data_IF_186010602172
#
_entry.id   IF_186010602172
#
_cell.length_a   1.000
_cell.length_b   1.000
_cell.length_c   1.000
_cell.angle_alpha   90.00
_cell.angle_beta   90.00
_cell.angle_gamma   90.00
#
_symmetry.space_group_name_H-M   'P 1'
#
loop_
_entity.id
_entity.type
_entity.pdbx_description
1 polymer ?
#
# COMPACT_ATOMS: atom_id res chain seq x y z
N UNK A 1 -9.69 -10.26 3.02
CA UNK A 1 -8.58 -11.34 2.44
C UNK A 1 -6.78 -10.53 3.14
N UNK A 2 -6.18 -10.92 3.74
CA UNK A 2 -4.70 -10.13 4.02
C UNK A 2 -3.87 -10.72 3.44
N UNK A 3 -3.01 -9.96 2.40
CA UNK A 3 -2.06 -10.67 1.30
C UNK A 3 -0.23 -10.09 1.97
N UNK A 4 0.14 -10.45 2.99
CA UNK A 4 1.61 -9.94 3.08
C UNK A 4 2.47 -10.26 1.98
N UNK A 5 3.24 -9.33 1.99
CA UNK A 5 4.02 -9.14 -0.05
C UNK A 5 4.87 -8.75 0.92
N UNK A 6 6.26 -9.62 0.95
CA UNK A 6 7.76 -9.00 1.14
C UNK A 6 8.11 -8.38 -0.30
N UNK A 7 8.57 -6.84 0.08
CA UNK A 7 9.24 -6.37 -1.27
C UNK A 7 10.68 -6.40 -0.61
N UNK A 8 11.38 -7.16 -1.75
CA UNK A 8 13.03 -7.43 -1.80
C UNK A 8 13.24 -6.27 -2.47
N UNK A 9 14.54 -5.57 -1.76
CA UNK A 9 15.62 -4.66 -1.97
C UNK A 9 16.16 -4.64 -3.28
N UNK A 10 15.59 -5.65 -4.64
CA UNK A 10 16.17 -5.62 -5.73
C UNK A 10 14.98 -5.11 -7.33
N UNK A 11 14.67 -3.65 -7.23
CA UNK A 11 14.50 -3.26 -8.49
C UNK A 11 13.10 -3.73 -8.76
N UNK A 12 12.41 -5.06 -8.85
CA UNK A 12 10.95 -5.19 -9.09
C UNK A 12 10.62 -5.15 -8.24
N UNK A 13 9.72 -3.91 -8.16
CA UNK A 13 8.42 -3.69 -7.26
C UNK A 13 7.30 -4.47 -8.33
N UNK A 14 6.88 -4.65 -7.35
CA UNK A 14 5.52 -5.55 -7.69
C UNK A 14 4.27 -5.35 -7.18
N UNK A 15 3.42 -4.86 -7.89
CA UNK A 15 1.36 -5.26 -7.91
C UNK A 15 1.18 -6.22 -6.78
N UNK A 16 0.31 -5.83 -5.45
CA UNK A 16 0.16 -6.62 -4.11
C UNK A 16 -1.12 -7.30 -4.88
N UNK A 17 -2.06 -6.39 -5.44
CA UNK A 17 -3.28 -6.79 -6.47
C UNK A 17 -3.78 -5.87 -6.74
N UNK A 18 -5.02 -6.30 -8.12
CA UNK A 18 -5.89 -5.05 -8.02
C UNK A 18 -7.52 -6.19 -7.70
N UNK A 19 -7.61 -5.10 -6.84
CA UNK A 19 -9.46 -5.53 -6.86
C UNK A 19 -10.09 -5.06 -7.47
N UNK A 20 -11.02 -4.72 -8.12
CA UNK A 20 -12.29 -4.41 -9.01
C UNK A 20 -13.33 -3.48 -7.51
N UNK A 21 -13.38 -4.84 -6.96
CA UNK A 21 -14.54 -4.77 -5.71
C UNK A 21 -14.13 -3.91 -4.61
N UNK A 22 -13.32 -3.33 -4.42
CA UNK A 22 -12.56 -2.70 -3.13
C UNK A 22 -12.64 -1.68 -2.76
N UNK A 23 -13.11 -1.31 -1.69
CA UNK A 23 -13.98 0.12 -1.15
C UNK A 23 -13.19 0.86 -0.30
N UNK A 24 -12.61 0.38 0.51
CA UNK A 24 -11.26 0.93 1.23
C UNK A 24 -9.80 0.19 1.05
N UNK A 25 -8.98 1.07 1.67
CA UNK A 25 -7.40 0.68 1.76
C UNK A 25 -6.81 1.13 3.16
N UNK A 26 -6.12 0.59 3.42
CA UNK A 26 -5.11 0.79 4.93
C UNK A 26 -4.02 0.34 4.72
N UNK A 27 -3.22 1.11 4.59
CA UNK A 27 -1.48 0.66 4.95
C UNK A 27 -1.08 1.62 6.25
N UNK A 28 0.04 0.30 6.34
CA UNK A 28 0.44 0.19 7.92
C UNK A 28 2.01 -0.11 7.78
N UNK A 29 3.23 0.87 8.20
CA UNK A 29 4.12 0.94 8.58
C UNK A 29 4.64 0.71 10.34
N UNK A 30 4.52 -0.81 10.43
CA UNK A 30 4.16 -1.24 11.66
C UNK A 30 6.52 -1.82 11.93
N UNK A 31 7.06 -0.94 11.58
CA UNK A 31 8.66 -0.73 11.62
C UNK A 31 9.24 -0.18 12.40
N UNK A 32 10.02 -0.03 13.23
CA UNK A 32 10.54 0.99 14.11
C UNK A 32 11.52 2.34 13.30
N UNK A 33 11.82 2.20 12.41
CA UNK A 33 12.71 2.51 12.04
C UNK A 33 12.29 2.84 9.96
N UNK A 34 11.77 2.11 9.56
CA UNK A 34 11.17 2.26 8.14
C UNK A 34 10.56 3.09 7.81
N UNK A 35 10.60 3.51 6.40
CA UNK A 35 9.54 4.69 5.58
C UNK A 35 9.18 3.68 4.66
N UNK A 36 7.85 3.38 4.68
CA UNK A 36 7.29 2.98 3.16
C UNK A 36 6.71 4.34 2.36
N UNK A 37 7.26 3.79 1.06
CA UNK A 37 6.87 4.62 -0.25
C UNK A 37 5.48 4.22 -1.23
N UNK A 38 4.57 5.00 -0.87
CA UNK A 38 3.20 4.45 -1.78
C UNK A 38 3.29 5.41 -3.18
N UNK A 39 2.27 4.78 -3.88
CA UNK A 39 2.04 5.43 -4.89
C UNK A 39 0.79 4.79 -6.06
N UNK A 40 -0.30 5.46 -6.44
CA UNK A 40 -1.16 5.00 -7.24
C UNK A 40 -1.30 4.71 -8.70
N UNK A 41 0.74 4.91 -8.82
CA UNK A 41 0.78 4.59 -10.50
C UNK A 41 1.83 3.80 -10.50
N UNK A 42 2.55 3.77 -12.16
CA UNK A 42 3.34 3.04 -11.86
C UNK A 42 5.02 3.74 -11.84
N UNK A 43 5.82 2.88 -10.78
CA UNK A 43 7.44 3.37 -10.34
C UNK A 43 7.10 4.12 -9.10
N UNK A 44 6.42 3.67 -7.98
CA UNK A 44 7.20 4.11 -6.94
C UNK A 44 8.30 3.84 -6.87
N UNK A 45 9.42 5.20 -6.21
CA UNK A 45 10.71 4.83 -5.87
C UNK A 45 10.53 6.01 -4.30
N UNK A 46 11.49 6.20 -3.62
CA UNK A 46 11.89 6.95 -2.74
C UNK A 46 11.40 8.57 -2.89
N UNK A 47 12.19 8.85 -4.12
CA UNK A 47 11.87 10.37 -4.51
C UNK A 47 10.91 10.55 -5.28
N UNK A 48 9.76 9.73 -5.10
CA UNK A 48 8.43 10.16 -6.34
C UNK A 48 7.22 9.62 -5.58
N UNK A 49 7.21 8.49 -4.22
CA UNK A 49 6.46 8.07 -3.56
C UNK A 49 5.93 9.27 -2.16
N UNK A 50 4.52 8.59 -1.71
CA UNK A 50 4.06 9.52 -0.68
C UNK A 50 4.55 8.61 0.29
N UNK A 51 5.40 9.37 1.55
CA UNK A 51 5.94 8.65 2.44
C UNK A 51 5.02 8.45 3.69
N UNK A 52 5.75 7.29 4.38
CA UNK A 52 4.71 7.21 5.56
C UNK A 52 5.81 6.56 6.42
N UNK A 53 5.96 7.50 7.86
CA UNK A 53 7.13 7.01 8.63
C UNK A 53 6.55 6.20 9.90
N UNK A 54 7.89 5.96 10.48
CA UNK A 54 7.71 4.87 11.48
C UNK A 54 6.22 4.44 12.13
N UNK A 55 5.38 3.93 12.10
CA UNK A 55 4.09 3.45 13.21
C UNK A 55 3.23 4.13 12.27
N UNK A 56 3.44 5.19 11.32
CA UNK A 56 2.41 5.79 10.19
C UNK A 56 1.48 4.77 10.20
N UNK A 57 0.05 5.63 9.25
CA UNK A 57 -0.75 4.15 8.69
C UNK A 57 -1.50 5.60 7.48
N UNK A 58 -1.80 5.00 6.60
CA UNK A 58 -2.36 5.83 5.15
C UNK A 58 -3.98 5.45 5.69
N UNK A 59 -5.04 5.80 5.24
CA UNK A 59 -6.57 5.30 5.21
C UNK A 59 -7.39 5.59 4.20
N UNK A 60 -7.91 5.11 3.24
CA UNK A 60 -8.73 5.84 2.18
C UNK A 60 -9.95 4.79 2.04
N UNK A 61 -10.88 5.53 2.07
CA UNK A 61 -12.51 4.98 1.68
C UNK A 61 -13.54 6.16 0.90
N UNK A 62 -14.31 5.31 -0.17
CA UNK A 62 -15.00 5.59 -0.84
C UNK A 62 -15.78 6.51 0.39
N UNK A 63 -16.51 7.56 -0.47
CA UNK A 63 -16.87 8.12 -1.66
C UNK A 63 -15.53 8.97 -1.90
N UNK A 64 -14.46 9.30 -1.10
CA UNK A 64 -14.00 10.24 -1.88
C UNK A 64 -12.37 9.81 -2.24
N UNK A 65 -12.01 9.03 -1.92
CA UNK A 65 -10.51 8.65 -2.58
C UNK A 65 -10.71 7.27 -3.15
N UNK A 66 -11.26 7.02 -4.41
CA UNK A 66 -11.12 5.92 -5.11
C UNK A 66 -9.62 5.03 -4.87
N UNK A 67 -10.60 3.43 -4.23
CA UNK A 67 -9.40 2.80 -3.91
C UNK A 67 -9.78 1.99 -5.16
N UNK A 68 -9.81 2.12 -6.23
CA UNK A 68 -10.06 0.67 -7.13
C UNK A 68 -8.42 0.99 -8.24
N UNK A 69 -7.73 1.30 -8.29
CA UNK A 69 -6.65 1.56 -8.69
C UNK A 69 -5.48 0.57 -8.46
N UNK A 70 -3.95 0.20 -9.35
CA UNK A 70 -3.62 -0.17 -8.59
C UNK A 70 -2.44 0.38 -7.61
N UNK A 71 -2.18 -0.10 -6.18
CA UNK A 71 -0.99 0.67 -5.35
C UNK A 71 0.25 0.11 -5.79
N UNK A 72 1.10 1.00 -5.41
CA UNK A 72 2.70 0.50 -5.52
C UNK A 72 3.13 0.91 -4.37
N UNK A 73 4.02 0.26 -3.15
CA UNK A 73 4.63 0.05 -1.96
C UNK A 73 5.72 -0.29 -2.23
N UNK A 74 6.63 0.59 -1.50
CA UNK A 74 8.66 -0.02 -0.96
C UNK A 74 8.65 0.35 0.10
N UNK A 75 9.44 -0.50 0.76
CA UNK A 75 10.32 0.20 1.58
C UNK A 75 11.81 0.51 1.69
N UNK A 76 12.20 1.51 2.29
CA UNK A 76 14.03 1.77 2.29
C UNK A 76 14.66 0.69 2.65
N UNK A 77 14.20 -0.10 3.58
CA UNK A 77 14.77 -1.00 4.25
C UNK A 77 14.43 -2.41 3.75
N UNK A 78 15.42 -3.68 3.84
CA UNK A 78 15.59 -4.60 3.37
C UNK A 78 14.40 -6.00 3.69
N UNK A 79 14.35 -5.66 5.01
CA UNK A 79 13.45 -6.17 5.81
C UNK A 79 12.40 -6.09 6.12
N UNK A 80 11.66 -4.95 6.02
CA UNK A 80 10.52 -4.44 6.28
C UNK A 80 9.49 -5.47 5.12
N UNK A 81 8.18 -5.65 5.99
CA UNK A 81 6.96 -6.25 5.70
C UNK A 81 6.26 -5.39 5.12
N UNK A 82 5.47 -4.89 4.06
CA UNK A 82 4.54 -3.70 3.67
C UNK A 82 3.31 -4.60 3.82
N UNK A 83 2.68 -4.09 4.82
CA UNK A 83 0.85 -4.76 4.96
C UNK A 83 0.01 -3.77 4.12
N UNK A 84 -0.99 -4.40 3.24
CA UNK A 84 -2.13 -3.82 2.51
C UNK A 84 -3.05 -4.33 3.13
N UNK A 85 -4.20 -3.17 3.67
CA UNK A 85 -5.20 -3.90 3.79
C UNK A 85 -6.39 -3.66 3.38
N UNK A 86 -7.33 -4.65 2.71
CA UNK A 86 -8.11 -4.32 1.65
C UNK A 86 -9.65 -4.67 2.42
N UNK A 87 -10.34 -2.93 2.81
CA UNK A 87 -11.75 -4.07 3.41
C UNK A 87 -12.72 -3.42 2.04
N UNK A 88 -13.69 -4.62 2.17
CA UNK A 88 -15.10 -4.33 1.41
C UNK A 88 -16.11 -4.34 1.84
N UNK A 89 -17.02 -3.01 1.35
CA UNK A 89 -17.59 -2.64 2.41
C UNK A 89 -19.45 -2.65 1.44
N UNK A 90 -19.95 -3.52 1.51
CA UNK A 90 -21.10 -4.00 0.75
C UNK A 90 -21.86 -3.95 -0.57
N UNK A 91 -22.36 -4.95 -1.02
CA UNK A 91 -23.23 -4.87 -2.15
C UNK A 91 -23.77 -3.75 -2.72
N UNK A 92 -24.09 -2.92 -2.90
CA UNK A 92 -25.54 -2.00 -3.09
C UNK A 92 -26.61 -2.66 -2.86
N UNK A 93 -27.58 -2.41 -2.31
CA UNK A 93 -28.83 -2.96 -2.17
C UNK A 93 -29.56 -2.31 -3.68
#
# INVERSE_FOLDING_TARGET
>A
MIFPYTVGSAVEVKIASVSPTRTSLVIVCNHATATLYIRFSKGVAIANGFPIYSYGFIGLKIPEDDPTTDVWAISDTVGTQVRVYEGYGKPKQ
#
